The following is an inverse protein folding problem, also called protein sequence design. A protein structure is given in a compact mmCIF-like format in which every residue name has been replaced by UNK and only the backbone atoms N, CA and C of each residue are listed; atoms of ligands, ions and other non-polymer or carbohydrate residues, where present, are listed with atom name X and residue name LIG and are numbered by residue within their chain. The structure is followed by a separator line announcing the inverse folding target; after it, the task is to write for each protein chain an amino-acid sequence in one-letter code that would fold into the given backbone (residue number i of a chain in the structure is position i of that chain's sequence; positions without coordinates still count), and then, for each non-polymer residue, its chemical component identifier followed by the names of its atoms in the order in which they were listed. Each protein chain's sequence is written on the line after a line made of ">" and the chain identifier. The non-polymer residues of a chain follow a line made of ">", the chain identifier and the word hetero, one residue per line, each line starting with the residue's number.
data_IF_565729538222
#
_entry.id   IF_565729538222
#
_cell.length_a   1.000
_cell.length_b   1.000
_cell.length_c   1.000
_cell.angle_alpha   90.00
_cell.angle_beta   90.00
_cell.angle_gamma   90.00
#
_symmetry.space_group_name_H-M   'P 1'
#
loop_
_entity.id
_entity.type
_entity.pdbx_description
1 polymer ?
#
# COMPACT_ATOMS: atom_id res chain seq x y z
N UNK A 1 -23.03 13.71 -13.73
CA UNK A 1 -23.64 13.25 -13.18
C UNK A 1 -22.44 12.56 -11.86
N UNK A 2 -21.53 12.25 -12.04
CA UNK A 2 -19.97 11.69 -11.22
C UNK A 2 -20.04 12.65 -10.06
N UNK A 3 -20.29 14.23 -10.21
CA UNK A 3 -20.35 15.13 -9.04
C UNK A 3 -20.77 15.22 -7.77
N UNK A 4 -21.56 14.41 -7.73
CA UNK A 4 -22.69 14.27 -6.54
C UNK A 4 -22.23 13.15 -5.65
N UNK A 5 -21.78 12.33 -5.78
CA UNK A 5 -21.40 10.64 -5.25
C UNK A 5 -19.53 11.21 -4.62
N UNK A 6 -18.98 11.85 -5.35
CA UNK A 6 -17.59 12.08 -4.67
C UNK A 6 -17.64 13.05 -3.63
N UNK A 7 -18.77 14.34 -4.48
CA UNK A 7 -19.08 15.15 -3.18
C UNK A 7 -19.21 14.94 -1.65
N UNK A 8 -20.04 13.58 -1.49
CA UNK A 8 -20.87 13.11 -0.44
C UNK A 8 -20.00 12.35 0.08
N UNK A 9 -18.94 11.48 -0.24
CA UNK A 9 -17.70 10.50 -0.14
C UNK A 9 -16.58 11.60 0.36
N UNK A 10 -16.17 12.31 -0.68
CA UNK A 10 -15.12 12.94 -0.35
C UNK A 10 -15.47 14.71 -0.83
N UNK A 11 -15.62 15.14 0.68
CA UNK A 11 -15.93 16.62 0.72
C UNK A 11 -14.84 17.52 0.69
N UNK A 12 -13.93 17.21 0.75
CA UNK A 12 -12.30 17.60 -0.02
C UNK A 12 -11.99 18.63 -0.95
N UNK A 13 -11.99 18.30 -1.94
CA UNK A 13 -12.27 18.93 -3.49
C UNK A 13 -13.37 20.12 -3.21
N UNK A 14 -14.77 19.72 -2.66
CA UNK A 14 -15.70 20.69 -1.66
C UNK A 14 -14.86 21.84 -1.04
N UNK A 15 -14.29 21.36 -0.19
CA UNK A 15 -13.79 21.76 1.06
C UNK A 15 -12.23 22.90 0.79
N UNK A 16 -12.20 22.44 -0.33
CA UNK A 16 -10.96 23.20 -1.15
C UNK A 16 -11.07 24.47 -1.74
N UNK A 17 -12.48 23.77 -2.59
CA UNK A 17 -12.73 25.26 -3.67
C UNK A 17 -13.64 25.79 -3.16
N UNK A 18 -14.53 25.50 -1.99
CA UNK A 18 -14.60 26.58 -0.62
C UNK A 18 -14.04 27.43 0.17
N UNK A 19 -13.02 27.07 0.32
CA UNK A 19 -11.53 27.91 1.39
C UNK A 19 -11.75 27.37 2.29
N UNK A 20 -12.52 26.57 2.82
CA UNK A 20 -12.75 25.65 4.46
C UNK A 20 -11.10 24.91 4.64
N UNK A 21 -10.83 24.44 3.20
CA UNK A 21 -9.02 23.37 3.37
C UNK A 21 -8.23 24.62 3.03
N UNK A 22 -6.87 24.28 3.45
CA UNK A 22 -6.28 25.30 3.06
C UNK A 22 -5.61 24.38 1.64
N UNK A 23 -4.53 25.38 0.31
CA UNK A 23 -4.08 24.73 -0.54
C UNK A 23 -2.86 23.48 -0.22
N UNK A 24 -2.93 22.86 -1.15
CA UNK A 24 -1.82 21.50 -0.31
C UNK A 24 -0.95 22.33 -0.72
N UNK A 25 0.14 22.15 0.86
CA UNK A 25 1.54 22.81 1.14
C UNK A 25 2.40 22.52 0.14
N UNK A 26 3.38 22.84 -0.20
CA UNK A 26 4.51 22.35 -1.25
C UNK A 26 5.80 22.04 -0.07
N UNK A 27 5.41 21.08 -0.36
CA UNK A 27 7.04 20.77 0.78
C UNK A 27 8.50 19.99 -0.01
N UNK A 28 9.06 21.13 0.60
CA UNK A 28 11.09 21.40 0.05
C UNK A 28 11.68 20.06 0.09
N UNK A 29 12.74 19.84 -0.11
CA UNK A 29 13.51 18.71 -0.30
C UNK A 29 13.45 18.08 0.99
N UNK A 30 14.24 16.82 1.58
CA UNK A 30 14.20 16.08 2.86
C UNK A 30 15.71 16.83 3.16
N UNK A 31 16.55 16.61 3.78
CA UNK A 31 17.76 16.35 4.48
C UNK A 31 18.29 15.25 4.18
N UNK A 32 19.24 15.32 3.78
CA UNK A 32 19.68 13.91 3.32
C UNK A 32 19.90 12.35 4.47
N UNK A 33 19.52 11.50 3.86
CA UNK A 33 19.46 9.89 4.76
C UNK A 33 20.88 9.73 5.42
N UNK A 34 20.91 8.90 6.28
CA UNK A 34 22.63 8.66 6.82
C UNK A 34 22.43 7.09 6.00
N UNK A 35 23.14 6.87 5.44
CA UNK A 35 23.44 5.40 4.76
C UNK A 35 24.05 4.17 6.05
N UNK A 36 23.24 3.36 6.55
CA UNK A 36 23.60 1.99 7.32
C UNK A 36 23.99 1.15 6.66
N UNK A 37 25.01 0.42 7.09
CA UNK A 37 26.10 -0.42 6.39
C UNK A 37 25.35 -1.82 6.24
N UNK A 38 25.48 -2.66 5.73
CA UNK A 38 25.11 -3.83 5.31
C UNK A 38 24.11 -4.64 4.86
N UNK A 39 23.46 -3.64 3.87
CA UNK A 39 22.01 -4.10 2.90
C UNK A 39 22.37 -4.24 1.41
N UNK A 40 22.61 -5.01 0.15
CA UNK A 40 23.29 -4.75 -0.88
C UNK A 40 22.65 -3.48 -1.94
N UNK A 41 21.11 -3.19 -1.71
CA UNK A 41 20.61 -2.59 -2.59
C UNK A 41 20.24 -1.19 -1.15
N UNK A 42 20.29 -0.10 -1.40
CA UNK A 42 20.12 0.90 -0.51
C UNK A 42 18.87 1.76 -1.19
N UNK A 43 18.20 2.03 -0.77
CA UNK A 43 17.18 3.12 -1.03
C UNK A 43 17.57 4.54 -0.62
N UNK A 44 18.51 5.28 -1.59
CA UNK A 44 18.66 6.62 -1.06
C UNK A 44 17.32 8.22 -1.03
N UNK A 45 17.31 8.21 0.01
CA UNK A 45 16.41 9.01 0.25
C UNK A 45 16.68 10.39 -0.14
N UNK A 46 17.64 10.65 -0.86
CA UNK A 46 18.34 12.14 -1.33
C UNK A 46 17.87 12.88 -2.41
N UNK A 47 16.93 12.26 -3.28
CA UNK A 47 15.65 12.65 -3.65
C UNK A 47 14.41 12.71 -3.39
N UNK A 48 13.55 14.02 -3.75
CA UNK A 48 12.02 13.93 -3.47
C UNK A 48 11.14 12.89 -4.16
N UNK A 49 11.43 12.72 -5.27
CA UNK A 49 10.77 11.93 -6.34
C UNK A 49 11.64 11.25 -7.32
N UNK A 50 11.98 9.96 -6.94
CA UNK A 50 12.29 8.82 -8.18
C UNK A 50 11.23 8.04 -8.77
N UNK A 51 10.91 8.86 -9.85
CA UNK A 51 9.61 8.29 -10.46
C UNK A 51 10.12 7.43 -11.35
N UNK A 52 9.15 6.11 -10.67
CA UNK A 52 9.55 4.48 -11.02
C UNK A 52 8.86 4.11 -12.46
N UNK A 53 8.08 5.14 -13.08
CA UNK A 53 7.21 4.74 -13.71
C UNK A 53 7.07 4.79 -15.09
N UNK A 54 6.61 3.61 -16.35
CA UNK A 54 5.93 3.90 -17.33
C UNK A 54 4.92 3.84 -17.03
N UNK A 55 3.53 4.51 -17.41
CA UNK A 55 2.12 4.60 -17.22
C UNK A 55 1.34 4.16 -18.53
N UNK A 56 0.36 3.54 -17.95
CA UNK A 56 -0.69 3.85 -19.54
C UNK A 56 -1.79 4.28 -18.66
N UNK A 57 -2.38 5.51 -19.77
CA UNK A 57 -3.52 6.11 -19.87
C UNK A 57 -4.65 5.96 -19.14
N UNK A 58 -4.90 4.70 -18.31
CA UNK A 58 -6.32 4.30 -18.31
C UNK A 58 -6.76 4.53 -16.83
N UNK A 59 -5.61 4.77 -16.04
CA UNK A 59 -5.60 5.32 -14.62
C UNK A 59 -5.45 6.86 -14.21
N UNK A 60 -5.35 7.47 -15.47
CA UNK A 60 -4.95 9.03 -14.53
C UNK A 60 -6.09 9.89 -14.15
N UNK A 61 -7.74 9.68 -14.35
CA UNK A 61 -8.49 10.11 -13.50
C UNK A 61 -8.46 9.69 -12.14
N UNK A 62 -8.24 8.24 -11.41
CA UNK A 62 -8.30 7.81 -10.77
C UNK A 62 -7.06 8.31 -9.51
N UNK A 63 -5.84 8.19 -10.44
CA UNK A 63 -4.76 9.04 -9.35
C UNK A 63 -4.74 10.20 -9.49
N UNK A 64 -5.55 10.60 -10.36
CA UNK A 64 -5.75 12.15 -10.02
C UNK A 64 -6.60 12.78 -8.80
N UNK A 65 -7.34 11.50 -8.44
CA UNK A 65 -8.54 11.70 -7.49
C UNK A 65 -7.63 11.76 -6.05
N UNK A 66 -6.59 10.81 -6.33
CA UNK A 66 -6.01 9.91 -4.68
C UNK A 66 -5.05 11.32 -4.84
N UNK A 67 -4.41 11.49 -5.51
CA UNK A 67 -3.75 12.84 -5.55
C UNK A 67 -4.17 14.19 -5.10
N UNK A 68 -5.21 14.38 -5.31
CA UNK A 68 -6.36 15.42 -4.81
C UNK A 68 -6.32 15.49 -2.96
N UNK A 69 -6.77 14.20 -2.96
CA UNK A 69 -6.93 13.62 -1.48
C UNK A 69 -5.70 13.48 -0.44
N UNK A 70 -4.74 13.53 -0.75
CA UNK A 70 -3.62 12.74 0.12
C UNK A 70 -3.04 13.60 1.19
N UNK A 71 -4.00 15.15 1.31
CA UNK A 71 -3.57 15.84 2.29
C UNK A 71 -4.35 15.41 3.85
N UNK A 72 -5.54 15.23 2.92
CA UNK A 72 -6.96 14.69 4.05
C UNK A 72 -7.26 13.53 4.44
N UNK A 73 -6.37 12.87 3.35
CA UNK A 73 -6.90 11.03 3.36
C UNK A 73 -6.98 10.45 4.50
N UNK A 74 -5.93 10.16 5.30
CA UNK A 74 -6.06 9.60 6.75
C UNK A 74 -6.95 10.69 7.72
N UNK A 75 -7.07 11.89 7.46
CA UNK A 75 -8.40 11.90 8.53
C UNK A 75 -9.78 11.36 8.41
N UNK A 76 -10.20 11.04 7.27
CA UNK A 76 -11.69 10.42 6.66
C UNK A 76 -11.25 8.53 6.51
N UNK A 77 -10.16 8.03 6.09
CA UNK A 77 -10.21 7.07 5.96
C UNK A 77 -9.14 6.12 7.65
N UNK A 78 -8.02 6.68 8.02
CA UNK A 78 -7.91 6.35 9.17
C UNK A 78 -8.75 5.80 10.35
N UNK A 79 -9.67 6.19 10.83
CA UNK A 79 -10.59 6.01 11.48
C UNK A 79 -11.54 4.60 11.32
N UNK A 80 -11.43 4.03 10.05
CA UNK A 80 -11.94 2.72 9.56
C UNK A 80 -11.00 1.86 9.37
N UNK A 81 -9.74 2.16 8.93
CA UNK A 81 -8.63 1.27 8.71
C UNK A 81 -7.89 1.20 10.16
N UNK A 82 -8.07 1.96 10.49
CA UNK A 82 -7.19 1.45 12.19
C UNK A 82 -7.57 0.52 12.90
N UNK A 83 -8.25 0.37 12.74
CA UNK A 83 -8.92 -1.09 13.72
C UNK A 83 -8.91 -2.19 12.86
N UNK A 84 -9.25 -1.98 11.39
CA UNK A 84 -8.83 -3.32 10.47
C UNK A 84 -7.18 -3.59 10.89
N UNK A 85 -6.15 -2.54 10.59
CA UNK A 85 -5.37 -3.07 10.49
C UNK A 85 -4.53 -3.32 11.71
N UNK A 86 -5.19 -2.76 13.24
CA UNK A 86 -4.24 -3.45 14.08
C UNK A 86 -4.42 -4.75 14.54
N UNK A 87 -5.78 -5.19 13.88
CA UNK A 87 -6.07 -6.80 14.37
C UNK A 87 -5.07 -7.55 13.10
N UNK A 88 -5.21 -6.75 11.77
CA UNK A 88 -4.46 -7.78 10.78
C UNK A 88 -2.74 -7.43 11.35
N UNK A 89 -2.46 -6.55 11.47
CA UNK A 89 -0.88 -6.53 12.53
C UNK A 89 -0.32 -7.45 13.53
N UNK A 90 -1.58 -8.08 14.11
CA UNK A 90 -1.13 -9.47 15.14
C UNK A 90 -0.66 -10.36 14.32
N UNK A 91 -1.31 -10.79 13.33
CA UNK A 91 -1.02 -11.61 11.84
C UNK A 91 0.13 -11.58 11.41
N UNK A 92 0.76 -10.16 10.83
CA UNK A 92 1.60 -9.62 10.26
C UNK A 92 3.01 -9.75 11.24
N UNK A 93 2.89 -9.10 12.19
CA UNK A 93 4.35 -9.18 13.11
C UNK A 93 4.72 -9.99 13.17
N UNK A 94 4.12 -11.32 13.31
CA UNK A 94 4.76 -12.47 13.88
C UNK A 94 5.59 -13.37 12.67
N UNK A 95 5.38 -12.53 11.40
CA UNK A 95 6.30 -12.83 10.21
C UNK A 95 7.72 -12.08 9.69
N UNK A 96 7.68 -11.27 10.78
CA UNK A 96 8.91 -9.80 10.11
C UNK A 96 9.69 -10.60 11.82
N UNK A 97 11.06 -10.28 11.02
CA UNK A 97 12.13 -10.04 11.71
C UNK A 97 12.39 -9.06 12.32
N UNK A 98 13.09 -8.62 13.24
CA UNK A 98 13.60 -7.23 13.77
C UNK A 98 14.23 -6.07 12.67
N UNK A 99 14.85 -6.96 11.57
CA UNK A 99 15.80 -6.65 10.31
C UNK A 99 15.61 -7.17 9.06
N UNK A 100 14.35 -6.98 9.05
CA UNK A 100 13.44 -7.14 7.67
C UNK A 100 13.56 -5.96 6.78
N UNK A 101 13.61 -6.35 5.80
CA UNK A 101 13.35 -5.18 4.86
C UNK A 101 11.82 -5.36 4.52
N UNK A 102 10.86 -4.81 4.27
CA UNK A 102 9.56 -4.55 4.33
C UNK A 102 8.74 -3.88 3.43
N UNK A 103 8.20 -4.35 2.23
CA UNK A 103 7.69 -3.48 0.91
C UNK A 103 5.95 -3.23 1.37
N UNK A 104 5.39 -1.78 1.31
CA UNK A 104 4.11 -1.57 1.19
C UNK A 104 3.62 -1.22 0.07
N UNK A 105 3.06 -2.30 -0.86
CA UNK A 105 2.59 -1.76 -1.81
C UNK A 105 1.17 -1.39 -1.78
N UNK A 106 0.69 -0.14 -2.32
CA UNK A 106 0.10 0.84 -2.61
C UNK A 106 -0.06 1.39 -0.62
N UNK A 107 0.96 2.23 -0.69
CA UNK A 107 1.24 2.69 0.57
C UNK A 107 0.21 3.95 1.47
N UNK A 108 -0.40 4.39 0.17
CA UNK A 108 -1.13 5.73 0.46
C UNK A 108 -0.02 7.04 0.99
N UNK A 109 -0.85 7.60 2.21
CA UNK A 109 0.05 8.59 3.05
C UNK A 109 0.98 8.11 3.88
N UNK A 110 0.77 6.41 3.88
CA UNK A 110 2.31 5.75 4.71
C UNK A 110 2.00 5.69 6.13
N UNK A 111 0.67 5.55 6.91
CA UNK A 111 -0.04 5.90 7.94
C UNK A 111 0.94 4.15 8.86
N UNK A 112 0.43 3.32 8.33
CA UNK A 112 0.01 1.53 8.55
C UNK A 112 2.33 1.58 8.17
N UNK A 113 2.72 1.84 7.21
CA UNK A 113 4.08 1.91 6.84
C UNK A 113 5.18 2.66 8.44
N UNK A 114 4.62 3.71 8.38
CA UNK A 114 5.74 4.05 9.67
C UNK A 114 4.68 3.29 11.18
N UNK A 115 4.24 2.97 11.53
CA UNK A 115 3.94 1.69 12.44
C UNK A 115 4.49 0.66 12.57
N UNK A 116 4.88 -0.35 11.08
CA UNK A 116 5.85 -1.30 10.97
C UNK A 116 6.95 -0.79 10.68
N UNK A 117 7.71 0.17 10.53
CA UNK A 117 8.61 1.09 10.58
C UNK A 117 9.07 1.27 12.02
N UNK A 118 8.57 1.51 12.82
CA UNK A 118 8.27 1.58 14.45
C UNK A 118 9.03 -0.01 15.40
N UNK A 119 8.17 -0.84 14.28
CA UNK A 119 8.30 -2.27 14.81
C UNK A 119 10.23 -2.87 14.67
N UNK A 120 10.78 -2.39 13.55
CA UNK A 120 11.89 -2.51 12.65
C UNK A 120 12.81 -1.96 12.91
N UNK A 121 13.97 -1.73 14.15
CA UNK A 121 14.87 -0.52 14.26
C UNK A 121 15.51 -0.82 13.54
N UNK A 122 15.99 -2.00 12.90
CA UNK A 122 17.34 -2.43 12.25
C UNK A 122 16.93 -2.82 10.87
N UNK A 123 15.59 -3.09 10.60
CA UNK A 123 15.07 -3.18 9.07
C UNK A 123 14.93 -2.04 8.34
N UNK A 124 14.09 -2.24 7.64
CA UNK A 124 13.74 -1.20 6.46
C UNK A 124 12.46 -1.07 5.69
N UNK A 125 12.60 -0.02 5.89
CA UNK A 125 11.11 -0.10 5.01
C UNK A 125 10.72 0.77 3.89
N UNK A 126 9.94 0.29 2.70
CA UNK A 126 9.65 0.86 1.50
C UNK A 126 8.18 1.19 1.07
N UNK A 127 7.75 2.29 0.90
CA UNK A 127 5.99 2.08 0.50
C UNK A 127 6.44 2.90 -1.32
N UNK A 128 5.37 1.80 -1.85
CA UNK A 128 4.98 2.79 -3.19
C UNK A 128 3.51 3.07 -3.40
N UNK A 129 3.17 3.84 -4.13
CA UNK A 129 1.93 4.39 -4.66
C UNK A 129 1.84 4.73 -6.11
N UNK A 130 1.15 4.84 -6.77
CA UNK A 130 0.87 5.24 -8.01
C UNK A 130 0.17 6.15 -7.89
N UNK A 131 -0.39 7.21 -6.73
CA UNK A 131 -0.57 8.46 -6.66
C UNK A 131 0.73 9.28 -6.19
N UNK A 132 1.64 10.29 -6.88
CA UNK A 132 2.43 11.34 -6.60
C UNK A 132 1.86 12.03 -5.19
N UNK A 133 1.09 12.43 -5.00
CA UNK A 133 0.79 13.04 -3.66
C UNK A 133 0.44 12.55 -2.42
N UNK A 134 0.27 11.11 -2.88
CA UNK A 134 0.38 9.96 -1.61
C UNK A 134 1.96 9.89 -0.72
N UNK A 135 2.64 9.56 -2.04
CA UNK A 135 3.95 9.53 -2.01
C UNK A 135 4.56 11.07 -1.34
N UNK A 136 4.42 11.90 -1.77
CA UNK A 136 4.36 13.11 -1.14
C UNK A 136 4.59 13.56 0.64
N UNK A 137 3.11 13.20 0.83
CA UNK A 137 2.22 13.13 1.93
C UNK A 137 2.90 11.98 2.80
N UNK A 138 3.70 10.65 2.33
CA UNK A 138 4.30 9.88 3.19
C UNK A 138 5.21 9.92 3.65
N UNK A 139 6.14 10.89 2.76
CA UNK A 139 7.38 11.59 2.99
C UNK A 139 7.41 12.81 3.90
N UNK A 140 6.35 13.54 3.82
CA UNK A 140 6.23 14.74 5.01
C UNK A 140 5.72 13.70 6.41
N UNK A 141 4.88 13.00 6.27
CA UNK A 141 4.55 12.06 7.41
C UNK A 141 5.72 11.75 8.36
N UNK A 142 6.35 10.77 7.70
CA UNK A 142 7.67 10.07 7.71
C UNK A 142 8.81 11.12 8.71
N UNK A 143 8.86 11.91 7.94
CA UNK A 143 9.97 12.83 8.61
C UNK A 143 9.24 13.94 9.61
N UNK A 144 8.39 14.08 10.00
CA UNK A 144 7.41 14.80 10.72
C UNK A 144 7.41 13.95 12.12
N UNK A 145 7.80 12.49 11.94
CA UNK A 145 7.71 11.23 13.08
C UNK A 145 9.62 10.94 13.27
N UNK A 146 10.46 11.70 12.66
CA UNK A 146 11.70 11.46 12.73
C UNK A 146 11.81 10.06 12.25
N UNK A 147 11.49 9.27 11.25
CA UNK A 147 11.61 8.05 10.78
C UNK A 147 12.69 8.22 9.92
N UNK A 148 13.77 7.31 10.24
CA UNK A 148 14.65 7.60 9.63
C UNK A 148 15.14 6.08 8.52
N UNK A 149 14.41 5.19 8.81
CA UNK A 149 14.57 3.60 7.87
C UNK A 149 13.46 3.98 6.81
N UNK A 150 12.42 4.70 6.68
CA UNK A 150 11.98 5.06 5.73
C UNK A 150 12.26 5.28 4.43
N UNK A 151 11.52 5.00 3.14
CA UNK A 151 11.44 4.91 1.88
C UNK A 151 10.52 5.21 1.20
N UNK A 152 9.93 6.03 0.54
CA UNK A 152 8.63 5.94 -0.63
C UNK A 152 8.78 6.40 -1.62
N UNK A 153 8.16 5.78 -3.21
CA UNK A 153 8.25 5.80 -4.31
C UNK A 153 6.98 5.72 -5.24
N UNK A 154 6.72 6.38 -5.78
CA UNK A 154 5.62 6.38 -7.01
C UNK A 154 6.38 5.01 -7.94
N UNK A 155 5.09 4.43 -7.79
CA UNK A 155 5.46 3.01 -8.33
C UNK A 155 4.23 2.59 -8.96
N UNK A 156 3.93 1.68 -10.09
CA UNK A 156 2.98 1.19 -10.26
C UNK A 156 3.46 -0.85 -9.62
N UNK A 157 2.41 -1.52 -9.25
CA UNK A 157 2.76 -2.40 -8.29
C UNK A 157 2.75 -3.56 -9.57
N UNK A 158 2.39 -3.28 -10.41
CA UNK A 158 2.15 -4.19 -11.92
C UNK A 158 3.62 -4.18 -12.72
N UNK A 159 4.69 -3.20 -12.32
CA UNK A 159 5.68 -3.38 -12.80
C UNK A 159 6.51 -2.55 -12.37
N UNK A 160 6.58 -3.44 -10.84
CA UNK A 160 7.91 -3.73 -10.02
C UNK A 160 9.34 -3.18 -10.56
N UNK A 161 9.95 -1.61 -10.16
CA UNK A 161 11.56 -2.27 -11.18
C UNK A 161 12.00 -3.31 -10.25
N UNK A 162 13.45 -3.79 -11.59
CA UNK A 162 13.94 -5.26 -11.39
C UNK A 162 15.00 -4.81 -10.18
N UNK A 163 15.33 -3.48 -9.47
CA UNK A 163 16.38 -3.54 -8.46
C UNK A 163 15.40 -4.39 -7.45
N UNK A 164 14.09 -4.41 -7.39
CA UNK A 164 13.25 -4.97 -6.18
C UNK A 164 13.42 -6.62 -6.43
N UNK A 165 13.85 -7.28 -7.25
CA UNK A 165 13.52 -8.79 -7.41
C UNK A 165 14.30 -9.08 -6.25
N UNK A 166 14.00 -9.76 -5.25
CA UNK A 166 14.50 -10.55 -4.15
C UNK A 166 15.25 -9.29 -2.93
N UNK A 167 14.27 -8.41 -3.11
CA UNK A 167 14.93 -7.42 -2.06
C UNK A 167 14.35 -7.95 -1.03
N UNK A 168 12.76 -7.74 -0.72
CA UNK A 168 12.10 -8.26 0.27
C UNK A 168 11.91 -9.24 1.10
N UNK A 169 12.04 -9.13 2.71
CA UNK A 169 11.58 -10.08 3.65
C UNK A 169 9.56 -10.54 3.06
N UNK A 170 9.61 -9.33 3.50
CA UNK A 170 7.68 -8.78 3.17
C UNK A 170 7.36 -8.37 2.71
N UNK A 171 6.62 -8.27 1.86
CA UNK A 171 5.57 -7.52 0.85
C UNK A 171 4.08 -7.07 1.83
N UNK A 172 3.60 -6.19 2.05
CA UNK A 172 2.15 -6.07 2.62
C UNK A 172 1.50 -5.20 1.65
N UNK A 173 0.13 -5.16 1.51
CA UNK A 173 -0.63 -4.52 0.86
C UNK A 173 -1.83 -4.10 2.40
N UNK A 174 -2.53 -2.96 2.49
CA UNK A 174 -3.75 -2.80 3.17
C UNK A 174 -4.48 -2.10 2.54
N UNK A 175 -5.84 -2.28 2.51
CA UNK A 175 -6.85 -1.48 1.50
C UNK A 175 -6.84 -0.98 0.56
N UNK A 176 -6.13 -1.12 -0.34
CA UNK A 176 -5.35 -1.03 -1.17
C UNK A 176 -5.58 -2.50 -2.63
N UNK A 177 -5.60 -3.63 -2.25
CA UNK A 177 -5.30 -4.83 -3.92
C UNK A 177 -6.63 -4.05 -4.28
N UNK A 178 -8.29 -4.13 -3.86
CA UNK A 178 -9.14 -4.23 -4.33
C UNK A 178 -9.28 -3.01 -5.66
N UNK A 179 -8.26 -2.29 -5.61
CA UNK A 179 -7.73 -0.86 -6.52
C UNK A 179 -6.86 -1.59 -8.18
N UNK A 180 -6.04 -2.63 -7.92
CA UNK A 180 -5.53 -3.39 -8.98
C UNK A 180 -6.33 -3.59 -10.23
N UNK A 181 -5.91 -2.94 -10.99
CA UNK A 181 -6.23 -3.13 -12.08
C UNK A 181 -5.98 -4.98 -12.65
N UNK A 182 -4.89 -5.09 -12.70
CA UNK A 182 -4.50 -6.38 -12.67
C UNK A 182 -3.51 -7.33 -11.50
N UNK A 183 -4.31 -7.77 -10.78
CA UNK A 183 -4.10 -8.59 -9.71
C UNK A 183 -3.20 -9.97 -10.16
N UNK A 184 -2.88 -10.02 -11.04
CA UNK A 184 -2.71 -11.53 -11.36
C UNK A 184 -0.94 -10.67 -11.95
N UNK A 185 -0.82 -10.07 -12.90
CA UNK A 185 0.34 -9.10 -13.05
C UNK A 185 0.89 -8.48 -11.90
N UNK A 186 -0.03 -7.87 -10.59
CA UNK A 186 0.77 -7.46 -9.31
C UNK A 186 1.34 -8.54 -8.52
N UNK A 187 0.13 -9.53 -8.28
CA UNK A 187 0.99 -10.71 -7.81
C UNK A 187 2.27 -11.77 -8.39
N UNK A 188 2.31 -11.43 -9.55
CA UNK A 188 3.66 -12.05 -10.28
C UNK A 188 4.95 -11.36 -9.98
N UNK A 189 4.84 -9.79 -9.98
CA UNK A 189 5.39 -8.54 -10.07
C UNK A 189 6.01 -8.46 -8.23
N UNK A 190 5.32 -8.52 -7.40
CA UNK A 190 5.29 -9.03 -5.99
C UNK A 190 5.87 -10.45 -5.50
N UNK A 191 5.73 -11.44 -6.23
CA UNK A 191 6.59 -12.78 -6.06
C UNK A 191 8.13 -12.86 -6.30
N UNK A 192 8.07 -11.51 -7.31
CA UNK A 192 9.69 -11.48 -7.88
C UNK A 192 10.46 -10.94 -7.32
N UNK A 193 9.77 -9.57 -6.37
CA UNK A 193 10.58 -8.87 -5.60
C UNK A 193 10.71 -9.42 -3.71
N UNK A 194 9.88 -10.33 -3.76
CA UNK A 194 9.97 -11.10 -2.56
C UNK A 194 11.69 -11.68 -2.74
N UNK A 195 12.11 -12.19 -1.89
CA UNK A 195 13.35 -13.18 -1.61
C UNK A 195 13.12 -14.35 -1.56
N UNK A 196 13.26 -15.89 -1.89
CA UNK A 196 13.23 -17.30 -1.09
C UNK A 196 12.79 -17.01 -0.26
N UNK A 197 11.33 -17.85 0.67
CA UNK A 197 10.61 -17.61 1.84
C UNK A 197 10.06 -16.38 2.42
N UNK A 198 10.33 -15.58 1.63
CA UNK A 198 9.78 -14.34 1.71
C UNK A 198 7.97 -14.64 1.78
N UNK A 199 7.38 -13.40 2.34
CA UNK A 199 5.62 -13.36 2.34
C UNK A 199 4.90 -12.60 1.99
N UNK A 200 4.37 -12.56 1.31
CA UNK A 200 2.98 -11.41 0.64
C UNK A 200 1.92 -11.74 1.33
N UNK A 201 1.26 -10.24 2.03
CA UNK A 201 0.33 -10.41 3.34
C UNK A 201 -0.57 -8.86 2.36
N UNK A 202 -2.13 -9.54 2.52
CA UNK A 202 -2.69 -8.47 2.15
C UNK A 202 -4.18 -8.88 2.75
N UNK A 203 -4.65 -7.21 3.44
CA UNK A 203 -5.71 -6.91 4.45
C UNK A 203 -6.83 -6.55 3.48
N UNK A 204 -7.68 -6.98 3.48
CA UNK A 204 -8.81 -6.52 2.83
C UNK A 204 -9.83 -7.45 2.90
N UNK A 205 -11.43 -6.33 2.39
CA UNK A 205 -12.34 -7.44 2.57
C UNK A 205 -12.34 -8.79 1.94
N UNK A 206 -12.56 -9.67 2.93
CA UNK A 206 -12.65 -11.32 2.17
C UNK A 206 -13.64 -11.85 1.82
N UNK A 207 -14.74 -12.51 2.58
CA UNK A 207 -15.76 -13.00 2.87
C UNK A 207 -16.91 -13.04 1.74
N UNK A 208 -17.40 -13.75 1.00
CA UNK A 208 -18.39 -13.54 -0.08
C UNK A 208 -19.67 -12.94 0.17
N UNK A 209 -20.27 -13.30 1.47
CA UNK A 209 -21.39 -12.79 2.21
C UNK A 209 -20.82 -10.82 2.68
N UNK A 210 -19.91 -10.70 3.19
CA UNK A 210 -19.51 -9.00 2.96
C UNK A 210 -19.30 -8.74 1.33
N UNK A 211 -18.96 -9.73 0.48
CA UNK A 211 -18.72 -8.67 -0.48
C UNK A 211 -20.11 -8.72 -1.18
N UNK A 212 -21.03 -9.12 -1.70
CA UNK A 212 -21.97 -9.12 -1.75
C UNK A 212 -23.02 -8.11 -1.21
N UNK A 213 -22.75 -8.00 0.11
CA UNK A 213 -23.23 -6.64 0.47
C UNK A 213 -22.41 -5.27 0.42
N UNK A 214 -21.39 -5.01 0.43
CA UNK A 214 -20.59 -4.23 0.79
C UNK A 214 -20.19 -3.84 -0.78
N UNK A 215 -20.11 -4.80 -1.72
CA UNK A 215 -19.49 -4.48 -3.23
C UNK A 215 -20.38 -3.33 -4.01
N UNK A 216 -21.41 -3.51 -3.96
CA UNK A 216 -22.20 -2.44 -4.41
C UNK A 216 -22.10 -0.90 -4.26
N UNK A 217 -22.23 -0.84 -2.56
CA UNK A 217 -21.72 0.65 -2.08
C UNK A 217 -20.23 0.99 -2.53
N UNK A 218 -19.16 0.36 -2.41
CA UNK A 218 -17.98 0.31 -3.22
C UNK A 218 -17.78 0.77 -4.14
N UNK A 219 -18.45 0.06 -5.15
CA UNK A 219 -18.47 0.49 -6.60
C UNK A 219 -18.97 1.70 -6.83
N UNK A 220 -19.84 2.25 -5.88
CA UNK A 220 -20.16 3.29 -5.95
C UNK A 220 -20.17 5.00 -5.13
N UNK A 221 -19.16 4.06 -4.14
CA UNK A 221 -18.46 5.40 -3.65
C UNK A 221 -17.20 5.61 -3.58
N UNK A 222 -16.84 4.31 -4.12
CA UNK A 222 -15.00 4.13 -4.65
C UNK A 222 -14.89 3.84 -6.12
N UNK A 223 -14.34 5.14 -6.77
CA UNK A 223 -14.36 5.61 -8.40
C UNK A 223 -13.25 4.57 -8.90
N UNK A 224 -12.30 4.29 -7.82
CA UNK A 224 -11.08 3.12 -8.06
C UNK A 224 -11.60 1.86 -7.71
N UNK A 225 -12.62 1.25 -7.47
CA UNK A 225 -12.89 -0.03 -6.78
C UNK A 225 -12.99 -1.07 -7.94
N UNK A 226 -12.10 -1.82 -8.23
CA UNK A 226 -12.17 -2.80 -9.45
C UNK A 226 -12.87 -4.25 -8.99
N UNK A 227 -12.82 -4.39 -7.63
CA UNK A 227 -13.43 -5.64 -6.76
C UNK A 227 -12.88 -6.48 -5.54
N UNK A 228 -13.26 -6.62 -4.74
CA UNK A 228 -12.82 -7.74 -3.45
C UNK A 228 -12.75 -9.24 -4.08
N UNK A 229 -11.73 -9.37 -3.40
CA UNK A 229 -11.19 -11.18 -3.64
C UNK A 229 -11.82 -12.19 -2.80
N UNK A 230 -12.22 -13.18 -2.60
CA UNK A 230 -12.78 -14.21 -1.51
C UNK A 230 -11.49 -14.61 -1.59
N UNK A 231 -11.48 -15.64 0.22
CA UNK A 231 -10.57 -16.24 0.43
C UNK A 231 -10.22 -17.32 -0.80
N UNK A 232 -10.88 -17.97 -1.61
CA UNK A 232 -10.62 -18.59 -2.59
C UNK A 232 -9.66 -18.05 -3.96
N UNK A 233 -10.62 -17.28 -4.22
CA UNK A 233 -10.04 -16.33 -5.25
C UNK A 233 -8.32 -15.72 -4.72
N UNK A 234 -8.59 -15.50 -3.70
CA UNK A 234 -6.78 -14.67 -3.62
C UNK A 234 -5.68 -16.17 -3.38
N UNK A 235 -6.77 -17.83 -3.16
CA UNK A 235 -5.67 -18.28 -2.87
C UNK A 235 -5.40 -19.14 -4.24
N UNK A 236 -5.92 -18.87 -5.30
CA UNK A 236 -6.33 -19.24 -6.37
C UNK A 236 -5.03 -18.05 -6.92
N UNK A 237 -5.19 -16.77 -7.50
CA UNK A 237 -4.97 -16.03 -7.45
C UNK A 237 -2.78 -16.06 -7.11
N UNK A 238 -2.91 -15.76 -5.81
CA UNK A 238 -1.40 -16.61 -5.38
C UNK A 238 -0.61 -17.74 -5.35
N UNK A 239 -1.47 -18.75 -5.60
CA UNK A 239 -1.07 -20.05 -6.27
C UNK A 239 -0.40 -20.18 -8.33
N UNK A 240 -1.59 -19.23 -8.63
CA UNK A 240 -0.85 -18.95 -9.92
C UNK A 240 0.06 -17.80 -10.13
N UNK A 241 0.28 -17.19 -9.67
CA UNK A 241 1.64 -16.43 -9.38
C UNK A 241 2.79 -16.87 -8.60
N UNK A 242 2.92 -18.33 -8.54
CA UNK A 242 4.25 -19.35 -8.13
C UNK A 242 4.32 -19.08 -6.37
N UNK A 243 3.34 -18.61 -6.06
CA UNK A 243 3.53 -19.10 -4.36
C UNK A 243 3.43 -20.60 -4.04
N UNK A 244 4.34 -20.76 -3.08
CA UNK A 244 4.26 -22.27 -2.67
C UNK A 244 2.89 -22.82 -1.73
N UNK A 245 2.22 -21.55 -1.50
CA UNK A 245 1.36 -21.58 -0.27
C UNK A 245 0.63 -20.84 0.15
N UNK A 246 -0.60 -20.64 0.31
CA UNK A 246 -1.64 -19.26 0.35
C UNK A 246 -2.91 -19.63 1.50
N UNK A 247 -3.33 -18.76 2.59
CA UNK A 247 -3.90 -18.56 3.40
C UNK A 247 -4.48 -17.60 4.07
N UNK A 248 -6.28 -17.97 4.25
CA UNK A 248 -6.80 -16.72 4.68
C UNK A 248 -6.88 -16.94 6.10
N UNK A 249 -6.78 -15.04 7.12
CA UNK A 249 -7.20 -15.45 8.61
C UNK A 249 -8.19 -14.46 8.45
N UNK A 250 -9.06 -14.19 9.01
CA UNK A 250 -10.22 -13.59 9.30
C UNK A 250 -9.76 -12.94 10.31
N UNK A 251 -9.58 -11.39 10.70
CA UNK A 251 -9.19 -10.48 12.01
C UNK A 251 -10.64 -9.91 12.46
N UNK A 252 -11.41 -8.85 11.93
CA UNK A 252 -12.82 -8.95 11.91
C UNK A 252 -13.95 -9.27 11.13
N UNK A 253 -15.27 -9.49 11.47
CA UNK A 253 -16.15 -9.34 10.59
C UNK A 253 -16.16 -8.80 9.31
N UNK A 254 -16.16 -9.17 7.68
CA UNK A 254 -15.88 -9.35 6.77
C UNK A 254 -14.86 -8.67 6.45
N UNK A 255 -13.49 -8.82 7.08
CA UNK A 255 -12.04 -8.26 6.74
C UNK A 255 -11.38 -9.73 6.98
N UNK A 256 -10.22 -9.84 6.42
CA UNK A 256 -8.91 -10.68 6.80
C UNK A 256 -8.10 -10.47 6.41
N UNK A 257 -6.53 -11.26 6.36
CA UNK A 257 -5.63 -11.25 5.31
C UNK A 257 -4.83 -12.13 5.16
N UNK A 258 -4.88 -12.50 3.64
CA UNK A 258 -4.37 -12.97 2.87
C UNK A 258 -2.96 -13.36 2.88
N UNK A 259 -2.48 -14.20 3.60
CA UNK A 259 -0.82 -14.85 3.46
C UNK A 259 -0.38 -15.85 2.54
N UNK A 260 0.46 -15.46 1.69
CA UNK A 260 1.55 -16.48 0.67
C UNK A 260 2.63 -16.52 0.47
N UNK A 261 3.28 -17.75 0.37
CA UNK A 261 4.48 -17.57 0.85
C UNK A 261 5.52 -18.08 -0.55
N UNK A 262 6.47 -17.55 -0.37
CA UNK A 262 7.30 -18.03 -1.82
C UNK A 262 8.17 -18.88 -1.43
N UNK A 263 8.37 -19.78 -2.33
CA UNK A 263 9.51 -21.19 -1.67
C UNK A 263 10.77 -20.80 -0.95
N UNK A 264 11.21 -21.47 -0.27
CA UNK A 264 12.37 -21.19 0.51
C UNK A 264 13.73 -21.79 -0.85
N UNK A 265 14.53 -21.37 -0.39
CA UNK A 265 15.65 -22.20 -1.16
C UNK A 265 15.92 -23.39 -0.18
N UNK A 266 15.93 -24.51 -1.17
CA UNK A 266 16.14 -26.33 -0.81
C UNK A 266 17.40 -26.01 -0.21
#
# INVERSE_FOLDING_TARGET
>A
MWSYAAQVLYPTQWLRRTGLLPPTPVVGDPPGAVPRPGLGVRFSCSHPHPVLLEHGTEHDEFVAEFDEMADVYDAFVRPFSTPIFDEALGEIQPLMRPDARVLDAGCGAGTELQRIARLLPDGEVVGIDLAAGMVNAAWASARAHGLANCAFFQSDVGALPKVFDGAFDLVYNSLAHHHYPDPAKAAAAIHDALRPGGVYCVVDPGPAWFNALSGPLAKWADPGWIGFHSPGQFRELFLAAGFARACWREVLPGFGVAIAQKAGTA
#
